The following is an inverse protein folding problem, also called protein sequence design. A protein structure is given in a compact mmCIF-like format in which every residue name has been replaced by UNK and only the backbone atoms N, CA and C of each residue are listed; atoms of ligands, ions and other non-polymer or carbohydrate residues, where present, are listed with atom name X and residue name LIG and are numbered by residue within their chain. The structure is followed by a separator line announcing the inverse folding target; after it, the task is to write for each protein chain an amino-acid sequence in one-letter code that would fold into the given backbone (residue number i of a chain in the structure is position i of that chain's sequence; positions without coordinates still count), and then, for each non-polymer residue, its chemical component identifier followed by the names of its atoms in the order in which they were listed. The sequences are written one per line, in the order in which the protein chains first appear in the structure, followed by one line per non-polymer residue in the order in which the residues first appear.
data_IF_296256933474
#
_entry.id   IF_296256933474
#
_cell.length_a   1.000
_cell.length_b   1.000
_cell.length_c   1.000
_cell.angle_alpha   90.00
_cell.angle_beta   90.00
_cell.angle_gamma   90.00
#
_symmetry.space_group_name_H-M   'P 1'
#
loop_
_entity.id
_entity.type
_entity.pdbx_description
1 polymer ?
#
# COMPACT_ATOMS: atom_id res chain seq x y z
N UNK A 1 -21.79 21.24 10.94
CA UNK A 1 -22.53 20.25 10.16
C UNK A 1 -21.44 19.41 9.38
N UNK A 2 -20.69 18.53 9.72
CA UNK A 2 -19.15 17.91 9.22
C UNK A 2 -19.78 16.74 8.01
N UNK A 3 -20.01 17.35 6.45
CA UNK A 3 -19.87 16.18 5.66
C UNK A 3 -19.27 15.34 6.36
N UNK A 4 -19.66 13.76 7.03
CA UNK A 4 -18.73 12.64 6.52
C UNK A 4 -18.10 12.41 5.26
N UNK A 5 -17.48 12.61 4.66
CA UNK A 5 -17.03 11.99 2.85
C UNK A 5 -17.02 10.42 3.67
N UNK A 6 -18.12 9.49 3.60
CA UNK A 6 -18.04 8.17 3.83
C UNK A 6 -17.24 7.38 2.21
N UNK A 7 -15.46 7.31 2.60
CA UNK A 7 -14.97 6.92 1.34
C UNK A 7 -14.65 5.65 1.82
N UNK A 8 -15.35 4.68 1.08
CA UNK A 8 -15.81 3.62 1.28
C UNK A 8 -14.63 2.52 1.23
N UNK A 9 -13.39 2.95 -0.02
CA UNK A 9 -12.40 1.74 -0.37
C UNK A 9 -11.43 2.76 -1.23
N UNK A 10 -10.33 2.39 -0.77
CA UNK A 10 -8.86 3.20 -1.51
C UNK A 10 -8.27 2.25 -2.61
N UNK A 11 -8.18 3.30 -3.87
CA UNK A 11 -7.40 2.25 -4.62
C UNK A 11 -5.74 3.26 -5.28
N UNK A 12 -4.95 2.68 -4.65
CA UNK A 12 -3.59 2.70 -5.16
C UNK A 12 -3.23 2.26 -6.67
N UNK A 13 -2.78 2.81 -7.51
CA UNK A 13 -2.43 2.46 -9.12
C UNK A 13 -1.05 3.33 -9.18
N UNK A 14 0.09 2.45 -9.29
CA UNK A 14 1.04 3.15 -9.60
C UNK A 14 2.27 2.01 -10.11
N UNK A 15 3.31 2.97 -11.30
CA UNK A 15 4.24 2.04 -11.28
C UNK A 15 5.47 1.99 -10.37
N UNK A 16 6.17 1.09 -10.27
CA UNK A 16 7.72 0.69 -10.03
C UNK A 16 9.04 1.32 -10.49
N UNK A 17 9.23 2.11 -10.20
CA UNK A 17 10.73 2.83 -10.73
C UNK A 17 11.66 2.39 -10.11
N UNK A 18 12.83 1.96 -9.99
CA UNK A 18 14.40 1.58 -9.15
C UNK A 18 13.40 1.06 -7.63
N UNK A 19 12.60 0.21 -7.77
CA UNK A 19 11.89 0.11 -6.41
C UNK A 19 10.93 0.51 -5.43
N UNK A 20 10.65 1.92 -6.16
CA UNK A 20 9.89 2.53 -4.96
C UNK A 20 8.57 2.89 -6.50
N UNK A 21 7.67 3.76 -5.53
CA UNK A 21 7.12 4.38 -5.88
C UNK A 21 7.30 5.24 -6.76
N UNK A 22 6.76 5.74 -7.57
CA UNK A 22 6.80 7.19 -8.36
C UNK A 22 6.72 8.02 -7.27
N UNK A 23 7.70 9.69 -7.72
CA UNK A 23 7.51 10.83 -6.73
C UNK A 23 6.55 11.11 -6.44
N UNK A 24 5.29 11.84 -7.47
CA UNK A 24 4.20 11.96 -7.13
C UNK A 24 3.21 10.93 -6.13
N UNK A 25 3.16 10.13 -6.33
CA UNK A 25 2.95 9.20 -5.16
C UNK A 25 3.51 8.75 -3.53
N UNK A 26 4.26 8.94 -3.92
CA UNK A 26 4.63 8.98 -2.36
C UNK A 26 5.10 9.89 -1.58
N UNK A 27 5.18 11.04 -2.82
CA UNK A 27 4.76 12.09 -2.16
C UNK A 27 3.22 13.17 -1.51
N UNK A 28 2.77 11.94 -2.48
CA UNK A 28 0.77 11.99 -1.72
C UNK A 28 0.78 11.16 -0.39
N UNK A 29 1.33 9.89 -0.82
CA UNK A 29 1.45 9.45 0.41
C UNK A 29 1.62 9.88 1.73
N UNK A 30 2.83 11.18 2.10
CA UNK A 30 3.66 11.90 2.47
C UNK A 30 2.59 12.97 3.44
N UNK A 31 1.85 13.28 2.37
CA UNK A 31 1.04 14.82 2.83
C UNK A 31 -0.45 14.10 3.32
N UNK A 32 -1.05 13.30 2.59
CA UNK A 32 -2.44 12.71 2.88
C UNK A 32 -2.42 12.25 3.90
N UNK A 33 -1.52 11.33 4.30
CA UNK A 33 -1.57 9.85 5.18
C UNK A 33 -0.93 10.28 6.76
N UNK A 34 -1.48 11.39 6.99
CA UNK A 34 -0.56 12.24 8.07
C UNK A 34 -0.87 11.57 9.57
N UNK A 35 0.28 11.59 10.24
CA UNK A 35 -0.30 11.42 11.79
C UNK A 35 -1.37 11.74 12.29
N UNK A 36 -2.08 11.09 13.22
CA UNK A 36 -3.00 11.53 14.17
C UNK A 36 -4.28 11.44 13.08
N UNK A 37 -4.19 11.44 12.18
CA UNK A 37 -5.61 11.15 11.35
C UNK A 37 -5.37 9.51 10.28
N UNK A 38 -4.18 9.28 9.72
CA UNK A 38 -4.46 8.04 9.24
C UNK A 38 -4.14 7.10 10.47
N UNK A 39 -3.30 7.31 11.68
CA UNK A 39 -2.77 6.56 12.64
C UNK A 39 -1.75 7.78 13.65
N UNK A 40 -2.22 6.30 15.09
CA UNK A 40 -1.66 7.46 15.94
C UNK A 40 -0.62 6.63 17.21
N UNK A 41 -0.24 7.37 17.80
CA UNK A 41 0.89 6.64 18.35
C UNK A 41 0.30 6.37 19.80
N UNK A 42 -0.01 5.02 20.67
CA UNK A 42 -0.10 4.68 22.29
C UNK A 42 1.15 5.24 22.78
N UNK A 43 1.30 5.28 23.99
CA UNK A 43 2.64 4.88 24.65
C UNK A 43 2.57 3.66 25.33
N UNK A 44 3.45 3.38 25.76
CA UNK A 44 3.39 1.66 26.50
C UNK A 44 2.98 1.61 27.85
N UNK A 45 4.33 2.81 28.11
CA UNK A 45 4.91 3.41 29.72
C UNK A 45 4.44 4.61 29.90
N UNK A 46 2.63 5.00 30.15
CA UNK A 46 2.45 6.26 30.00
C UNK A 46 2.45 7.28 31.48
N UNK A 47 2.71 6.43 32.50
CA UNK A 47 2.91 6.71 33.73
C UNK A 47 4.78 6.87 33.95
N UNK A 48 5.65 6.35 32.59
CA UNK A 48 6.97 6.44 32.90
C UNK A 48 7.46 8.20 32.63
N UNK A 49 8.66 8.58 33.24
CA UNK A 49 9.08 9.88 33.33
C UNK A 49 10.00 9.80 31.84
N UNK A 50 10.31 8.79 32.16
CA UNK A 50 11.74 8.41 31.22
C UNK A 50 11.13 8.09 29.42
N UNK A 51 10.09 7.26 29.59
CA UNK A 51 9.71 6.34 28.63
C UNK A 51 8.42 6.67 27.84
N UNK A 52 7.63 7.85 28.41
CA UNK A 52 6.66 8.58 28.39
C UNK A 52 6.29 8.35 26.31
N UNK A 53 7.73 8.75 25.84
CA UNK A 53 7.34 8.88 24.46
C UNK A 53 7.32 7.39 23.75
N UNK A 54 7.94 6.47 24.25
CA UNK A 54 8.22 5.00 23.56
C UNK A 54 6.47 4.38 23.71
N UNK A 55 6.12 4.67 22.18
CA UNK A 55 4.68 4.40 21.78
C UNK A 55 5.07 2.82 20.55
N UNK A 56 3.40 1.93 20.67
CA UNK A 56 3.51 1.74 19.30
C UNK A 56 2.51 2.71 18.07
N UNK A 57 2.20 2.44 16.85
CA UNK A 57 0.88 2.87 16.00
C UNK A 57 0.15 2.44 16.23
N UNK A 58 -0.96 2.64 16.40
CA UNK A 58 -2.41 3.05 16.28
C UNK A 58 -3.37 3.26 15.07
N UNK A 59 -3.92 2.07 14.45
CA UNK A 59 -4.71 2.70 13.36
C UNK A 59 -6.02 3.93 13.51
N UNK A 60 -5.49 4.85 12.72
CA UNK A 60 -6.73 5.83 12.76
C UNK A 60 -7.85 5.67 12.22
N UNK A 61 -8.03 6.68 11.61
CA UNK A 61 -9.60 6.49 10.87
C UNK A 61 -9.83 6.06 9.51
N UNK A 62 -8.93 5.00 9.09
CA UNK A 62 -9.08 4.21 8.06
C UNK A 62 -8.98 2.64 8.27
N UNK A 63 -9.48 2.47 9.72
CA UNK A 63 -9.41 1.25 10.45
C UNK A 63 -10.12 0.50 9.83
N UNK A 64 -10.23 -0.69 9.75
CA UNK A 64 -10.99 -1.72 9.08
C UNK A 64 -11.52 -1.77 7.66
N UNK A 65 -11.19 -0.32 6.98
CA UNK A 65 -11.55 -0.32 5.49
C UNK A 65 -10.61 -0.94 4.14
N UNK A 66 -11.29 -1.16 3.68
CA UNK A 66 -10.75 -1.62 2.19
C UNK A 66 -9.17 -1.11 1.58
N UNK A 67 -8.77 -1.22 1.32
CA UNK A 67 -6.93 -0.55 0.65
C UNK A 67 -7.17 -1.95 -0.43
N UNK A 68 -6.62 -1.39 -1.57
CA UNK A 68 -6.54 -1.76 -2.78
C UNK A 68 -5.23 -1.45 -3.24
N UNK A 69 -4.53 -1.71 -3.40
CA UNK A 69 -2.87 -1.71 -4.55
C UNK A 69 -2.69 -2.39 -5.26
N UNK A 70 -2.20 -1.61 -6.21
CA UNK A 70 -2.08 -2.24 -8.01
C UNK A 70 -0.69 -1.78 -7.83
N UNK A 71 0.24 -2.53 -8.83
CA UNK A 71 1.44 -2.18 -8.74
C UNK A 71 1.99 -2.93 -10.04
N UNK A 72 2.56 -1.81 -10.78
CA UNK A 72 2.89 -2.33 -12.64
C UNK A 72 4.65 -2.35 -11.88
N UNK A 73 5.00 -3.76 -12.83
CA UNK A 73 6.88 -3.48 -12.98
C UNK A 73 7.27 -3.71 -14.21
N UNK A 74 7.71 -3.46 -14.74
CA UNK A 74 8.89 -3.79 -16.22
C UNK A 74 9.39 -4.73 -16.48
N UNK A 75 9.95 -5.16 -15.41
CA UNK A 75 11.09 -6.62 -15.90
C UNK A 75 10.02 -7.81 -15.24
N UNK A 76 10.44 -8.92 -15.16
CA UNK A 76 10.27 -10.38 -15.04
C UNK A 76 10.28 -9.74 -13.17
N UNK A 77 8.70 -11.32 -12.63
CA UNK A 77 8.90 -11.09 -11.34
C UNK A 77 9.85 -11.91 -10.58
N UNK A 78 11.19 -12.35 -11.31
CA UNK A 78 12.29 -12.70 -10.84
C UNK A 78 13.47 -12.02 -10.31
N UNK A 79 13.37 -10.72 -11.14
CA UNK A 79 14.07 -9.49 -11.23
C UNK A 79 14.13 -8.99 -9.45
N UNK A 80 12.78 -9.03 -9.46
CA UNK A 80 12.37 -8.00 -7.99
C UNK A 80 12.28 -9.04 -6.83
N UNK A 81 12.65 -10.83 -6.85
CA UNK A 81 12.51 -11.62 -5.76
C UNK A 81 13.95 -11.76 -5.49
N UNK A 82 14.85 -11.53 -6.12
CA UNK A 82 16.05 -12.55 -6.46
C UNK A 82 17.18 -11.98 -5.44
N UNK A 83 17.42 -11.27 -4.65
CA UNK A 83 17.97 -10.69 -4.02
C UNK A 83 18.10 -10.65 -2.61
N UNK A 84 17.05 -10.51 -1.96
CA UNK A 84 16.12 -10.66 -0.52
C UNK A 84 15.14 -11.64 -0.21
N UNK A 85 15.74 -12.99 0.26
CA UNK A 85 14.92 -14.37 -0.09
C UNK A 85 13.77 -13.91 0.39
N UNK A 86 13.15 -13.13 0.65
CA UNK A 86 12.01 -12.87 1.32
C UNK A 86 10.94 -11.31 0.27
N UNK A 87 11.05 -10.43 0.26
CA UNK A 87 10.85 -9.01 0.17
C UNK A 87 10.77 -8.56 -1.11
N UNK A 88 9.51 -8.40 -1.68
CA UNK A 88 9.33 -7.20 -2.62
C UNK A 88 9.59 -5.45 -1.94
N UNK A 89 10.21 -5.06 -2.02
CA UNK A 89 10.32 -3.40 -1.43
C UNK A 89 9.13 -2.56 -1.44
N UNK A 90 8.65 -2.67 -2.58
CA UNK A 90 7.58 -1.98 -3.57
C UNK A 90 5.89 -2.78 -2.03
N UNK A 91 5.75 -4.00 -1.87
CA UNK A 91 5.14 -4.75 -1.54
C UNK A 91 5.51 -4.25 0.64
N UNK A 92 6.49 -4.40 0.82
CA UNK A 92 6.93 -4.02 2.24
C UNK A 92 6.22 -2.56 2.54
N UNK A 93 6.58 -1.59 2.08
CA UNK A 93 6.95 -0.22 1.52
C UNK A 93 5.28 0.13 1.90
N UNK A 94 4.45 -0.43 0.73
CA UNK A 94 3.01 0.19 0.73
C UNK A 94 2.27 -0.82 1.70
N UNK A 95 2.14 -2.07 1.22
CA UNK A 95 1.22 -2.66 2.36
C UNK A 95 1.15 -2.97 3.27
N UNK A 96 2.59 -3.01 3.94
CA UNK A 96 2.87 -2.99 5.78
C UNK A 96 3.24 -1.93 6.32
N UNK A 97 4.25 -1.09 5.78
CA UNK A 97 4.28 0.03 6.00
C UNK A 97 3.51 1.36 6.50
N UNK A 98 2.27 1.11 4.69
CA UNK A 98 1.36 2.39 4.64
C UNK A 98 -0.13 1.84 5.28
N UNK A 99 -0.31 1.20 4.61
CA UNK A 99 -1.87 0.70 4.80
C UNK A 99 -1.84 0.05 5.80
N UNK A 100 -0.97 -1.06 6.44
CA UNK A 100 -1.43 -2.13 7.53
C UNK A 100 -0.84 -1.13 8.76
N UNK A 101 -0.25 -0.09 9.09
CA UNK A 101 -0.11 1.02 10.01
C UNK A 101 -1.52 1.95 10.07
N UNK A 102 -2.18 2.40 9.17
CA UNK A 102 -3.34 2.64 8.90
C UNK A 102 -4.55 1.90 9.11
N UNK A 103 -4.26 0.27 9.73
CA UNK A 103 -5.23 -0.46 10.14
C UNK A 103 -6.44 -1.38 8.70
N UNK A 104 -6.00 -0.81 7.24
CA UNK A 104 -6.31 -1.10 6.32
C UNK A 104 -6.40 -2.64 6.05
N UNK A 105 -7.71 -3.40 5.57
CA UNK A 105 -7.19 -4.70 5.14
C UNK A 105 -7.56 -4.29 3.49
N UNK A 106 -5.93 -4.86 3.19
CA UNK A 106 -5.41 -4.46 1.73
C UNK A 106 -4.82 -5.61 1.29
N UNK A 107 -5.73 -5.74 0.21
CA UNK A 107 -5.56 -6.56 -1.00
C UNK A 107 -4.44 -5.44 -1.84
N UNK A 108 -3.33 -6.81 -2.21
CA UNK A 108 -2.43 -6.07 -3.50
C UNK A 108 -1.91 -7.17 -4.17
N UNK A 109 -1.84 -7.01 -5.41
CA UNK A 109 -1.94 -6.69 -6.76
C UNK A 109 -0.69 -6.64 -7.76
N UNK A 110 0.33 -7.18 -8.44
CA UNK A 110 1.70 -6.80 -9.05
C UNK A 110 1.31 -7.00 -10.19
N UNK A 111 1.70 -6.85 -11.45
CA UNK A 111 1.73 -7.15 -12.30
C UNK A 111 3.19 -6.80 -12.63
N UNK A 112 3.68 -8.11 -13.56
CA UNK A 112 5.19 -7.91 -13.70
C UNK A 112 5.46 -7.86 -15.40
N UNK A 113 5.92 -7.29 -16.04
CA UNK A 113 6.42 -7.34 -17.66
C UNK A 113 5.84 -6.91 -18.40
N UNK A 114 5.34 -5.74 -17.50
CA UNK A 114 3.93 -4.47 -18.13
C UNK A 114 5.11 -3.69 -18.73
N UNK A 115 5.39 -3.96 -20.67
CA UNK A 115 6.08 -2.82 -21.29
C UNK A 115 5.24 -2.27 -22.56
N UNK A 116 5.42 -1.46 -23.07
CA UNK A 116 4.79 -0.99 -23.75
C UNK A 116 5.10 -1.96 -24.96
N UNK A 117 6.01 -3.16 -25.55
CA UNK A 117 5.69 -4.05 -25.99
C UNK A 117 5.37 -5.32 -25.18
N UNK A 118 4.44 -5.19 -24.69
CA UNK A 118 4.17 -6.54 -23.71
C UNK A 118 2.89 -7.65 -24.78
N UNK A 119 3.10 -8.65 -24.73
CA UNK A 119 2.21 -9.48 -25.29
C UNK A 119 0.44 -9.25 -25.12
N UNK A 120 -0.13 -9.86 -26.47
CA UNK A 120 -1.44 -9.46 -26.24
C UNK A 120 -1.99 -10.61 -25.10
N UNK A 121 -1.40 -12.06 -24.61
CA UNK A 121 -1.56 -12.88 -23.91
C UNK A 121 -1.13 -12.35 -22.67
N UNK A 122 -0.70 -11.81 -22.34
CA UNK A 122 0.30 -11.25 -21.08
C UNK A 122 -0.75 -10.10 -20.78
N UNK A 123 -1.46 -9.19 -21.39
CA UNK A 123 -2.26 -8.40 -21.37
C UNK A 123 -3.56 -9.02 -20.59
N UNK A 124 -4.08 -9.78 -21.52
CA UNK A 124 -5.93 -10.86 -21.14
C UNK A 124 -5.14 -11.28 -20.10
N UNK A 125 -4.17 -11.80 -19.98
CA UNK A 125 -3.68 -12.50 -18.12
C UNK A 125 -4.06 -11.49 -17.48
N UNK A 126 -3.76 -10.08 -17.16
CA UNK A 126 -3.45 -9.10 -16.07
C UNK A 126 -4.64 -8.69 -16.27
N UNK A 127 -5.62 -8.15 -17.30
CA UNK A 127 -6.87 -8.28 -17.42
C UNK A 127 -8.18 -9.29 -16.58
N UNK A 128 -7.94 -10.88 -16.54
CA UNK A 128 -8.24 -11.92 -16.21
C UNK A 128 -8.36 -11.68 -14.60
N UNK A 129 -7.09 -10.94 -14.05
CA UNK A 129 -6.99 -10.87 -12.99
C UNK A 129 -7.45 -9.34 -12.31
N UNK A 130 -7.45 -8.86 -13.13
CA UNK A 130 -7.97 -7.38 -12.60
C UNK A 130 -9.48 -7.62 -12.29
N UNK A 131 -10.31 -8.18 -13.25
CA UNK A 131 -11.78 -8.72 -13.43
C UNK A 131 -12.10 -9.33 -11.74
N UNK A 132 -11.44 -10.78 -12.15
CA UNK A 132 -11.55 -11.23 -10.78
C UNK A 132 -11.38 -10.54 -8.96
N UNK A 133 -10.36 -9.36 -9.12
CA UNK A 133 -10.44 -8.49 -7.97
C UNK A 133 -11.53 -7.87 -7.85
N UNK A 134 -12.12 -6.76 -9.06
CA UNK A 134 -13.35 -6.56 -8.98
C UNK A 134 -14.51 -7.24 -8.80
N UNK A 135 -14.62 -8.39 -9.13
CA UNK A 135 -15.89 -9.18 -8.77
C UNK A 135 -15.84 -9.44 -7.01
N UNK A 136 -14.76 -9.68 -6.17
CA UNK A 136 -14.05 -10.02 -5.14
C UNK A 136 -14.54 -9.04 -4.00
N UNK A 137 -14.66 -7.52 -4.77
CA UNK A 137 -15.15 -6.73 -3.65
C UNK A 137 -16.50 -6.09 -3.26
#
# INVERSE_FOLDING_TARGET
MGSEMCIRDRFLIGSCHNLRLNAILENWIDWVLHPKWFFSYRSMFPESKFFKNYGYPIAGAMKGKLGIVSITYGGPMMSYFNFSFFDNIPYRRIKKSVFQLGGLKTKYIRFYSVLPAMTKETFNKHMKRVRKLAQSI
#
